data_IF_662804420241
#
_entry.id   IF_662804420241
#
_cell.length_a   1.000
_cell.length_b   1.000
_cell.length_c   1.000
_cell.angle_alpha   90.00
_cell.angle_beta   90.00
_cell.angle_gamma   90.00
#
_symmetry.space_group_name_H-M   'P 1'
#
loop_
_entity.id
_entity.type
_entity.pdbx_description
1 polymer ?
#
# COMPACT_ATOMS: atom_id res chain seq x y z
N UNK A 1 19.00 24.08 -31.71
CA UNK A 1 18.25 22.38 -30.68
C UNK A 1 17.32 21.66 -32.14
N UNK A 2 17.45 20.60 -32.51
CA UNK A 2 16.78 19.99 -33.46
C UNK A 2 15.19 19.83 -32.59
N UNK A 3 14.07 20.32 -33.62
CA UNK A 3 12.98 19.96 -32.55
C UNK A 3 11.91 19.26 -33.38
N UNK A 4 11.50 17.87 -32.48
CA UNK A 4 10.64 17.30 -32.53
C UNK A 4 9.41 18.02 -33.05
N UNK A 5 8.97 17.89 -34.57
CA UNK A 5 7.41 18.09 -34.73
C UNK A 5 6.41 16.88 -35.06
N UNK A 6 6.71 15.90 -34.93
CA UNK A 6 5.35 14.61 -35.34
C UNK A 6 5.26 14.45 -33.37
N UNK A 7 5.13 15.41 -32.37
CA UNK A 7 4.64 14.87 -31.35
C UNK A 7 2.85 14.94 -31.19
N UNK A 8 2.44 13.91 -30.62
CA UNK A 8 1.17 13.43 -30.62
C UNK A 8 0.33 14.42 -29.34
N UNK A 9 -0.03 15.36 -29.80
CA UNK A 9 -0.44 16.50 -28.78
C UNK A 9 -1.92 15.78 -28.05
N UNK A 10 -2.44 15.31 -28.88
CA UNK A 10 -3.54 14.43 -28.04
C UNK A 10 -3.29 13.44 -26.85
N UNK A 11 -2.26 13.12 -27.40
CA UNK A 11 -1.79 11.96 -25.68
C UNK A 11 -1.18 13.01 -25.06
N UNK A 12 -0.63 14.50 -24.75
CA UNK A 12 -0.60 15.10 -23.49
C UNK A 12 -1.66 15.75 -23.48
N UNK A 13 -2.81 15.95 -24.36
CA UNK A 13 -3.71 16.35 -23.82
C UNK A 13 -4.57 15.47 -22.61
N UNK A 14 -4.61 13.99 -23.01
CA UNK A 14 -5.10 12.73 -22.66
C UNK A 14 -4.36 12.98 -20.64
N UNK A 15 -2.94 12.77 -20.81
CA UNK A 15 -2.64 13.13 -19.76
C UNK A 15 -2.75 14.22 -18.65
N UNK A 16 -2.86 15.27 -19.30
CA UNK A 16 -3.15 16.27 -18.34
C UNK A 16 -4.67 16.11 -18.23
N UNK A 17 -5.34 15.84 -18.98
CA UNK A 17 -7.01 15.15 -18.47
C UNK A 17 -7.22 14.30 -17.42
N UNK A 18 -6.41 13.09 -17.32
CA UNK A 18 -5.98 11.81 -16.61
C UNK A 18 -5.25 12.47 -15.41
N UNK A 19 -4.41 13.39 -15.24
CA UNK A 19 -4.26 14.23 -14.01
C UNK A 19 -4.97 15.39 -13.35
N UNK A 20 -5.93 16.13 -13.88
CA UNK A 20 -6.72 16.85 -13.71
C UNK A 20 -6.15 18.62 -13.54
N UNK A 21 -5.01 18.42 -14.50
CA UNK A 21 -4.22 19.42 -14.64
C UNK A 21 -4.32 20.15 -15.91
N UNK A 22 -4.03 21.31 -15.92
CA UNK A 22 -4.07 22.48 -16.85
C UNK A 22 -2.71 22.43 -17.77
N UNK A 23 -2.66 23.06 -18.82
CA UNK A 23 -1.42 22.89 -19.80
C UNK A 23 -0.29 23.92 -18.88
N UNK A 24 -0.86 25.36 -18.06
CA UNK A 24 -0.09 25.95 -17.90
C UNK A 24 0.66 25.53 -16.17
N UNK A 25 -0.21 24.40 -15.98
CA UNK A 25 0.36 23.92 -14.33
C UNK A 25 1.55 23.20 -15.12
N UNK A 26 1.06 22.42 -16.05
CA UNK A 26 2.28 21.06 -16.81
C UNK A 26 3.52 22.15 -16.92
N UNK A 27 3.12 23.44 -17.37
CA UNK A 27 4.51 23.68 -18.10
C UNK A 27 5.22 24.63 -17.23
N UNK A 28 4.78 24.61 -15.87
CA UNK A 28 4.89 25.24 -14.92
C UNK A 28 5.91 24.04 -14.08
N UNK A 29 5.15 22.83 -13.77
CA UNK A 29 5.60 21.65 -13.11
C UNK A 29 7.15 21.17 -13.64
N UNK A 30 7.32 21.00 -15.17
CA UNK A 30 8.32 20.77 -16.02
C UNK A 30 9.37 21.35 -16.44
N UNK A 31 9.33 22.51 -15.60
CA UNK A 31 9.88 24.63 -16.09
C UNK A 31 9.97 24.01 -17.87
N UNK A 32 9.18 24.14 -18.27
CA UNK A 32 9.22 24.97 -19.78
C UNK A 32 8.10 25.94 -19.54
N UNK A 33 8.60 26.91 -20.84
CA UNK A 33 8.02 28.44 -20.54
C UNK A 33 6.00 28.04 -21.00
N UNK A 34 5.09 28.54 -20.75
CA UNK A 34 4.18 28.10 -21.37
C UNK A 34 3.75 28.36 -22.67
N UNK A 35 4.23 29.71 -23.39
CA UNK A 35 4.15 30.30 -24.67
C UNK A 35 4.78 28.76 -25.26
N UNK A 36 5.93 28.60 -24.92
CA UNK A 36 6.49 27.34 -25.75
C UNK A 36 5.79 25.89 -25.38
N UNK A 37 5.28 25.58 -24.42
CA UNK A 37 3.91 24.66 -24.87
C UNK A 37 2.46 24.93 -25.02
N UNK A 38 2.73 26.20 -25.25
CA UNK A 38 1.17 26.41 -26.13
C UNK A 38 1.14 26.37 -27.27
N UNK A 39 2.59 27.24 -27.56
CA UNK A 39 2.75 26.94 -29.41
C UNK A 39 3.31 25.38 -30.21
N UNK A 40 3.40 24.42 -29.22
CA UNK A 40 3.69 23.07 -29.51
C UNK A 40 2.57 22.43 -29.38
N UNK A 41 1.45 22.51 -28.46
CA UNK A 41 -0.22 22.12 -28.92
C UNK A 41 -0.87 22.92 -29.70
N UNK A 42 -0.61 24.53 -30.79
CA UNK A 42 -1.18 25.02 -31.30
C UNK A 42 -0.78 24.08 -32.62
N UNK A 43 0.34 23.04 -32.20
CA UNK A 43 0.88 22.78 -33.67
C UNK A 43 1.76 23.25 -34.30
N UNK A 44 2.44 24.89 -33.97
CA UNK A 44 3.17 25.81 -34.39
C UNK A 44 4.64 25.39 -33.98
N UNK A 45 4.67 25.13 -33.49
CA UNK A 45 6.29 24.81 -32.93
C UNK A 45 7.00 23.00 -32.37
N UNK A 46 7.69 22.49 -32.86
CA UNK A 46 8.08 21.20 -31.84
C UNK A 46 8.77 21.38 -30.82
N UNK A 47 8.42 20.20 -29.76
CA UNK A 47 9.34 20.74 -29.01
C UNK A 47 11.10 19.82 -29.13
N UNK A 48 12.08 20.60 -28.36
CA UNK A 48 13.42 19.55 -27.92
C UNK A 48 13.32 18.20 -27.06
N UNK A 49 13.69 17.47 -27.47
CA UNK A 49 14.10 16.37 -27.17
C UNK A 49 14.06 16.24 -25.85
N UNK A 50 15.09 16.91 -25.19
CA UNK A 50 15.41 17.28 -23.85
C UNK A 50 13.57 17.55 -23.51
N UNK A 51 12.82 18.62 -23.57
CA UNK A 51 11.98 19.09 -23.55
C UNK A 51 10.68 17.95 -23.53
N UNK A 52 10.72 17.29 -24.49
CA UNK A 52 9.90 15.73 -24.49
C UNK A 52 10.27 14.74 -23.77
N UNK A 53 11.37 14.67 -22.91
CA UNK A 53 12.11 13.99 -22.13
C UNK A 53 11.76 13.91 -20.37
N UNK A 54 11.17 15.72 -20.29
CA UNK A 54 10.95 16.27 -19.33
C UNK A 54 9.42 15.70 -18.72
N UNK A 55 8.83 15.82 -19.94
CA UNK A 55 7.08 15.56 -20.09
C UNK A 55 6.65 14.15 -19.98
N UNK A 56 7.66 13.45 -20.34
CA UNK A 56 7.83 11.72 -20.50
C UNK A 56 8.15 11.46 -19.06
N UNK A 57 9.02 11.97 -18.63
CA UNK A 57 9.40 11.61 -17.07
C UNK A 57 8.19 12.24 -15.63
N UNK A 58 7.97 13.55 -16.25
CA UNK A 58 6.90 13.79 -15.33
C UNK A 58 5.62 12.88 -15.42
N UNK A 59 5.42 12.68 -16.81
CA UNK A 59 4.35 11.73 -16.96
C UNK A 59 4.46 10.28 -16.46
N UNK A 60 5.43 9.93 -16.15
CA UNK A 60 5.69 8.65 -16.39
C UNK A 60 5.68 7.39 -17.33
N UNK A 61 5.88 7.87 -18.31
CA UNK A 61 6.02 7.25 -19.77
C UNK A 61 7.44 7.61 -20.16
N UNK A 62 7.20 6.49 -21.47
CA UNK A 62 8.47 6.41 -22.04
C UNK A 62 8.04 7.58 -23.16
N UNK A 63 8.81 8.38 -24.12
CA UNK A 63 9.26 9.28 -24.91
C UNK A 63 8.38 8.78 -25.97
N UNK A 64 8.70 7.96 -26.53
CA UNK A 64 7.56 6.91 -27.59
C UNK A 64 6.61 7.13 -27.75
N UNK A 65 5.77 7.05 -26.69
CA UNK A 65 4.44 7.09 -25.90
C UNK A 65 3.93 8.17 -26.62
N UNK A 66 4.89 9.55 -26.50
CA UNK A 66 4.25 11.21 -27.18
C UNK A 66 4.55 11.20 -28.90
N UNK A 67 5.33 10.14 -29.40
CA UNK A 67 5.37 9.43 -30.88
C UNK A 67 4.39 8.79 -31.78
N UNK A 68 3.73 8.12 -30.71
CA UNK A 68 3.38 7.06 -31.27
C UNK A 68 1.67 7.56 -31.98
N UNK A 69 1.17 7.08 -32.82
CA UNK A 69 -0.05 7.39 -33.76
C UNK A 69 -1.31 7.45 -33.52
N UNK A 70 -2.29 7.96 -33.21
CA UNK A 70 -3.55 7.73 -32.60
C UNK A 70 -3.77 8.06 -31.35
N UNK A 71 -5.40 7.96 -31.03
CA UNK A 71 -5.75 8.61 -29.26
C UNK A 71 -5.26 7.72 -28.82
N UNK A 72 -4.96 7.62 -27.24
CA UNK A 72 -4.43 7.20 -25.70
C UNK A 72 -5.74 5.83 -25.91
N UNK A 73 -5.38 4.42 -25.98
CA UNK A 73 -6.37 3.22 -25.43
C UNK A 73 -6.37 3.31 -24.25
N UNK A 74 -7.24 3.96 -23.29
CA UNK A 74 -6.86 4.02 -21.98
C UNK A 74 -7.08 2.55 -21.47
N UNK A 75 -7.42 1.36 -21.68
CA UNK A 75 -7.35 -0.04 -21.35
C UNK A 75 -5.71 -0.31 -21.52
N UNK A 76 -5.35 -0.24 -22.36
CA UNK A 76 -3.86 -0.55 -22.36
C UNK A 76 -2.88 0.23 -22.03
N UNK A 77 -3.23 1.52 -21.28
CA UNK A 77 -2.42 1.99 -20.62
C UNK A 77 -2.28 2.11 -18.96
N UNK A 78 -3.78 2.17 -18.64
CA UNK A 78 -4.46 1.94 -16.92
C UNK A 78 -5.09 0.20 -17.05
N UNK A 79 -3.98 -0.20 -15.89
CA UNK A 79 -4.91 -1.48 -15.75
C UNK A 79 -6.05 -1.84 -15.34
N UNK A 80 -6.52 -2.92 -15.21
CA UNK A 80 -8.46 -2.90 -14.63
C UNK A 80 -7.97 -2.69 -13.19
N UNK A 81 -7.21 -3.16 -12.68
CA UNK A 81 -6.69 -2.47 -11.25
C UNK A 81 -6.57 -1.22 -10.84
N UNK A 82 -6.24 -0.75 -11.77
CA UNK A 82 -5.65 1.21 -11.68
C UNK A 82 -7.06 1.83 -11.86
N UNK A 83 -8.30 1.46 -12.51
CA UNK A 83 -9.34 2.08 -13.03
C UNK A 83 -10.37 1.37 -12.24
N UNK A 84 -10.21 -0.09 -11.55
CA UNK A 84 -11.33 0.26 -9.89
C UNK A 84 -10.98 1.07 -9.13
N UNK A 85 -9.66 1.36 -8.51
CA UNK A 85 -9.39 2.06 -7.25
C UNK A 85 -9.39 3.69 -8.31
N UNK A 86 -9.27 4.19 -9.51
CA UNK A 86 -9.83 5.79 -9.76
C UNK A 86 -11.21 5.80 -10.13
N UNK A 87 -11.66 4.78 -10.38
CA UNK A 87 -13.37 4.81 -10.03
C UNK A 87 -13.84 4.75 -8.59
N UNK A 88 -13.02 4.45 -8.04
CA UNK A 88 -13.54 4.49 -6.83
C UNK A 88 -12.89 5.55 -5.57
N UNK A 89 -12.11 6.82 -5.89
CA UNK A 89 -11.79 7.74 -5.69
C UNK A 89 -11.60 8.48 -6.72
N UNK A 90 -12.23 9.40 -7.67
CA UNK A 90 -11.95 9.87 -8.92
C UNK A 90 -10.98 11.13 -8.28
N UNK A 91 -10.58 11.48 -7.21
CA UNK A 91 -10.36 12.72 -6.27
C UNK A 91 -8.43 12.10 -6.33
N UNK A 92 -8.26 10.85 -6.46
CA UNK A 92 -6.74 10.50 -6.38
C UNK A 92 -5.93 11.37 -6.62
N UNK A 93 -4.75 12.09 -6.07
CA UNK A 93 -4.01 13.05 -6.44
C UNK A 93 -2.84 12.34 -7.23
N UNK A 94 -2.59 13.11 -8.40
CA UNK A 94 -1.49 12.64 -9.42
C UNK A 94 -0.42 11.77 -8.53
N UNK A 95 0.31 11.91 -7.50
CA UNK A 95 1.04 11.63 -6.62
C UNK A 95 0.95 10.09 -6.23
N UNK A 96 -0.60 9.98 -6.02
CA UNK A 96 -1.25 8.71 -5.53
C UNK A 96 -1.21 7.78 -6.79
N UNK A 97 -1.72 8.51 -7.82
CA UNK A 97 -1.35 7.69 -9.01
C UNK A 97 -0.40 7.07 -9.68
N UNK A 98 0.44 7.59 -9.70
CA UNK A 98 2.32 7.36 -9.22
C UNK A 98 2.64 6.49 -8.45
N UNK A 99 2.29 6.39 -7.39
CA UNK A 99 2.40 4.99 -6.12
C UNK A 99 1.15 3.65 -7.37
N UNK A 100 0.60 3.92 -6.76
CA UNK A 100 -0.41 2.89 -7.77
C UNK A 100 0.88 2.25 -8.83
N UNK A 101 0.61 3.00 -9.69
CA UNK A 101 1.90 2.41 -11.34
C UNK A 101 2.57 1.42 -10.81
N UNK A 102 3.51 2.11 -9.57
CA UNK A 102 4.84 2.18 -8.98
C UNK A 102 4.89 0.50 -8.41
N UNK A 103 3.81 0.34 -7.57
CA UNK A 103 3.05 -0.79 -6.95
C UNK A 103 3.13 -1.94 -8.12
N UNK A 104 2.24 -1.31 -9.03
CA UNK A 104 2.04 -2.40 -10.07
C UNK A 104 3.61 -3.08 -11.05
N UNK A 105 4.18 -2.10 -11.19
CA UNK A 105 5.40 -2.69 -11.71
C UNK A 105 6.39 -3.03 -11.03
N UNK A 106 6.19 -3.09 -9.50
CA UNK A 106 6.88 -3.68 -8.72
C UNK A 106 6.29 -5.15 -8.75
N UNK A 107 5.71 -5.10 -8.48
CA UNK A 107 4.48 -6.62 -8.49
C UNK A 107 4.79 -7.22 -9.95
N UNK A 108 4.85 -6.95 -11.27
CA UNK A 108 5.41 -7.15 -12.46
C UNK A 108 6.80 -7.86 -12.67
N UNK A 109 7.61 -6.91 -12.20
CA UNK A 109 9.07 -7.61 -11.30
C UNK A 109 9.37 -8.56 -10.32
N UNK A 110 8.34 -8.67 -9.71
CA UNK A 110 8.51 -9.91 -8.40
C UNK A 110 8.25 -11.01 -9.18
N UNK A 111 7.65 -10.54 -10.13
CA UNK A 111 6.30 -12.39 -10.65
C UNK A 111 7.87 -12.59 -11.69
N UNK A 112 7.98 -11.93 -13.01
CA UNK A 112 9.03 -11.89 -13.65
C UNK A 112 10.56 -12.95 -13.02
N UNK A 113 10.89 -12.26 -11.77
CA UNK A 113 11.96 -12.56 -10.94
C UNK A 113 11.99 -13.91 -10.69
N UNK A 114 10.95 -14.43 -10.26
CA UNK A 114 10.07 -15.78 -9.87
C UNK A 114 10.09 -16.51 -10.59
N UNK A 115 9.61 -16.40 -12.27
CA UNK A 115 9.30 -17.66 -13.38
C UNK A 115 10.96 -17.76 -13.59
N UNK A 116 11.71 -16.99 -13.20
CA UNK A 116 13.46 -17.19 -13.48
C UNK A 116 14.48 -18.23 -12.71
N UNK A 117 13.39 -18.53 -11.13
CA UNK A 117 14.02 -18.87 -10.28
C UNK A 117 13.36 -20.55 -9.78
N UNK A 118 13.49 -21.89 -9.10
CA UNK A 118 13.42 -22.68 -9.01
C UNK A 118 11.79 -22.51 -8.80
N UNK A 119 10.77 -23.07 -9.39
CA UNK A 119 9.10 -23.44 -9.22
C UNK A 119 9.18 -24.29 -8.25
N UNK A 120 10.14 -25.07 -7.63
CA UNK A 120 9.32 -26.03 -6.20
C UNK A 120 9.53 -25.03 -5.00
N UNK A 121 10.15 -23.79 -4.88
CA UNK A 121 10.12 -23.03 -3.96
C UNK A 121 9.29 -21.79 -3.87
N UNK A 122 8.47 -21.58 -4.84
CA UNK A 122 7.57 -20.25 -5.11
C UNK A 122 6.29 -20.69 -4.45
N UNK A 123 6.36 -19.31 -3.90
CA UNK A 123 5.32 -19.71 -2.71
C UNK A 123 4.11 -18.89 -3.43
N UNK A 124 2.78 -19.89 -4.03
CA UNK A 124 1.53 -19.40 -4.85
C UNK A 124 0.22 -18.88 -4.01
N UNK A 125 0.06 -17.28 -4.46
CA UNK A 125 -1.45 -17.35 -3.95
C UNK A 125 -2.21 -18.50 -3.62
N UNK A 126 -2.75 -18.57 -2.69
CA UNK A 126 -3.83 -19.72 -2.67
C UNK A 126 -5.15 -19.48 -1.97
N UNK A 127 -5.86 -18.54 -2.01
CA UNK A 127 -6.73 -18.04 -0.72
C UNK A 127 -7.71 -19.34 -0.03
N UNK A 128 -7.53 -18.85 0.76
CA UNK A 128 -9.16 -20.05 1.92
C UNK A 128 -10.19 -19.79 1.22
N UNK A 129 -10.90 -21.31 1.04
CA UNK A 129 -12.33 -21.05 0.64
C UNK A 129 -12.84 -20.33 1.68
N UNK A 130 -13.92 -19.37 1.09
CA UNK A 130 -14.28 -18.36 2.01
C UNK A 130 -16.09 -18.14 2.14
N UNK A 131 -16.43 -19.24 0.72
CA UNK A 131 -17.91 -18.88 0.29
C UNK A 131 -18.94 -19.41 0.91
N UNK A 132 -19.98 -18.48 1.71
CA UNK A 132 -21.20 -19.25 2.55
C UNK A 132 -21.05 -19.10 4.11
N UNK A 133 -19.87 -18.57 4.65
CA UNK A 133 -19.38 -18.51 5.79
C UNK A 133 -20.02 -16.92 6.13
N UNK A 134 -20.29 -17.10 7.35
CA UNK A 134 -20.14 -15.66 7.97
C UNK A 134 -18.89 -15.17 8.35
N UNK A 135 -18.68 -13.49 8.67
CA UNK A 135 -17.87 -12.72 8.58
C UNK A 135 -17.22 -13.60 9.94
N UNK A 136 -17.33 -13.80 10.31
CA UNK A 136 -16.73 -14.11 11.73
C UNK A 136 -16.18 -15.15 11.54
N UNK A 137 -16.75 -16.73 11.13
CA UNK A 137 -16.14 -17.96 10.65
C UNK A 137 -15.14 -17.63 9.39
N UNK A 138 -15.29 -16.36 8.41
CA UNK A 138 -14.57 -16.21 7.24
C UNK A 138 -12.95 -15.81 7.54
N UNK A 139 -12.89 -14.70 8.61
CA UNK A 139 -12.04 -14.02 9.73
C UNK A 139 -11.53 -14.90 10.51
N UNK A 140 -11.57 -16.39 11.29
CA UNK A 140 -11.19 -17.18 11.61
C UNK A 140 -10.33 -18.43 10.81
N UNK A 141 -11.29 -18.74 9.82
CA UNK A 141 -10.71 -19.58 8.48
C UNK A 141 -9.38 -18.82 8.14
N UNK A 142 -9.55 -17.50 7.40
CA UNK A 142 -8.35 -16.73 7.47
C UNK A 142 -7.43 -16.91 8.37
N UNK A 143 -7.65 -16.71 9.47
CA UNK A 143 -6.44 -16.67 10.50
C UNK A 143 -5.80 -17.69 10.40
N UNK A 144 -6.57 -19.21 10.36
CA UNK A 144 -6.10 -20.42 10.60
C UNK A 144 -5.12 -20.44 9.31
N UNK A 145 -5.47 -20.21 8.15
CA UNK A 145 -4.74 -20.34 6.97
C UNK A 145 -3.48 -19.44 7.00
N UNK A 146 -3.19 -18.28 7.63
CA UNK A 146 -2.00 -17.36 7.98
C UNK A 146 -1.24 -18.10 8.69
N UNK A 147 -1.70 -18.71 9.72
CA UNK A 147 -1.05 -19.65 10.41
C UNK A 147 -0.70 -18.26 11.53
N UNK A 148 -1.66 -17.70 11.88
CA UNK A 148 -0.98 -16.81 13.04
C UNK A 148 -1.11 -16.74 14.73
N UNK A 149 0.27 -17.03 15.16
CA UNK A 149 0.42 -17.21 16.06
C UNK A 149 -0.51 -16.45 17.76
N UNK A 150 -0.59 -16.49 18.90
CA UNK A 150 -1.17 -15.56 19.85
C UNK A 150 -0.38 -14.14 20.27
N UNK A 151 0.87 -14.39 19.45
CA UNK A 151 1.91 -12.94 19.92
C UNK A 151 1.98 -12.24 18.27
N UNK A 152 1.34 -11.03 18.31
CA UNK A 152 1.79 -10.89 17.01
C UNK A 152 2.23 -8.85 16.84
N UNK A 153 2.69 -8.47 16.08
CA UNK A 153 2.85 -7.38 15.48
C UNK A 153 2.84 -6.82 14.26
N UNK A 154 2.75 -5.67 13.52
CA UNK A 154 2.89 -4.97 12.27
C UNK A 154 3.73 -6.59 11.37
N UNK A 155 4.87 -6.44 11.78
CA UNK A 155 5.89 -7.36 11.19
C UNK A 155 5.71 -8.88 10.68
N UNK A 156 5.14 -9.55 12.09
CA UNK A 156 4.26 -10.68 12.20
C UNK A 156 3.04 -10.78 11.34
N UNK A 157 2.36 -10.37 10.96
CA UNK A 157 1.34 -9.85 10.41
C UNK A 157 1.52 -9.98 8.89
N UNK A 158 2.44 -9.06 8.51
CA UNK A 158 2.90 -8.82 7.13
C UNK A 158 3.78 -9.72 7.06
N UNK A 159 4.49 -10.80 7.38
CA UNK A 159 4.87 -12.11 6.97
C UNK A 159 4.41 -13.16 6.71
N UNK A 160 3.48 -13.42 7.81
CA UNK A 160 2.15 -14.20 7.37
C UNK A 160 1.73 -14.13 5.84
N UNK A 161 1.34 -12.97 5.96
CA UNK A 161 0.25 -12.46 4.70
C UNK A 161 1.03 -13.07 3.43
N UNK A 162 2.84 -12.50 3.40
CA UNK A 162 3.81 -12.70 2.42
C UNK A 162 4.08 -14.06 2.36
N UNK A 163 3.77 -15.01 3.67
CA UNK A 163 4.03 -16.43 2.96
C UNK A 163 3.16 -16.64 2.62
N UNK A 164 2.19 -16.63 2.24
CA UNK A 164 1.00 -17.11 1.39
C UNK A 164 0.79 -16.22 0.07
N UNK A 165 2.25 -16.18 -0.62
CA UNK A 165 2.23 -15.61 -1.69
C UNK A 165 1.25 -13.84 -2.58
N UNK A 166 1.09 -13.40 -1.06
CA UNK A 166 0.93 -11.95 -1.40
C UNK A 166 2.12 -11.05 -1.18
N UNK A 167 1.94 -9.66 -1.71
CA UNK A 167 3.27 -8.43 -1.78
C UNK A 167 2.41 -7.50 -0.42
N UNK A 168 3.46 -7.33 0.42
CA UNK A 168 2.92 -6.27 1.17
C UNK A 168 3.71 -4.76 1.16
N UNK A 169 3.58 -4.03 0.89
CA UNK A 169 4.06 -2.48 0.63
C UNK A 169 3.67 -1.62 2.14
N UNK A 170 4.62 -1.00 2.48
CA UNK A 170 4.74 0.16 3.44
C UNK A 170 5.23 1.24 2.86
N UNK A 171 4.11 2.13 2.84
CA UNK A 171 5.11 3.53 2.68
C UNK A 171 6.19 4.17 3.35
N UNK A 172 6.94 4.95 2.68
CA UNK A 172 7.78 5.67 3.58
C UNK A 172 7.48 7.15 3.90
N UNK A 173 7.61 7.11 5.24
CA UNK A 173 7.28 8.37 6.26
C UNK A 173 7.91 9.76 5.89
N UNK A 174 8.94 9.68 5.22
CA UNK A 174 9.54 10.87 4.89
C UNK A 174 9.07 11.24 3.18
N UNK A 175 9.42 12.19 2.47
CA UNK A 175 9.09 12.82 1.23
C UNK A 175 10.33 12.25 0.37
N UNK A 176 9.10 11.52 -0.49
CA UNK A 176 9.59 10.92 -1.76
C UNK A 176 8.99 10.29 -2.60
N UNK A 177 9.22 9.72 -3.75
CA UNK A 177 7.63 8.84 -4.33
C UNK A 177 7.42 7.48 -3.80
N UNK A 178 7.38 7.07 -2.79
CA UNK A 178 7.28 5.79 -2.30
C UNK A 178 5.83 6.24 -0.64
N UNK A 179 5.72 7.91 -0.67
CA UNK A 179 4.84 8.39 0.66
C UNK A 179 3.79 8.21 -0.29
N UNK A 180 3.10 7.67 0.89
CA UNK A 180 1.45 8.75 0.75
C UNK A 180 1.14 9.99 1.67
N UNK A 181 1.02 10.98 1.60
CA UNK A 181 1.28 11.89 1.84
C UNK A 181 0.37 12.62 3.44
N UNK A 182 1.58 13.15 4.39
CA UNK A 182 0.94 12.91 5.75
C UNK A 182 -0.40 13.30 5.80
N UNK A 183 -0.82 14.36 5.01
CA UNK A 183 -2.31 15.10 5.18
C UNK A 183 -3.45 14.34 4.25
N UNK A 184 -2.50 13.07 3.62
CA UNK A 184 -3.76 12.33 2.72
C UNK A 184 -4.45 11.79 3.66
N UNK A 185 -6.01 11.60 3.41
CA UNK A 185 -6.44 10.82 4.13
C UNK A 185 -6.73 9.46 3.87
N UNK A 186 -6.25 9.11 2.80
CA UNK A 186 -5.36 7.16 2.02
C UNK A 186 -5.07 7.04 3.23
N UNK A 187 -5.16 5.61 3.90
CA UNK A 187 -5.06 4.83 4.73
C UNK A 187 -4.08 3.68 4.29
N UNK A 188 -4.94 3.38 3.04
CA UNK A 188 -4.37 1.91 2.22
C UNK A 188 -4.82 1.77 0.93
N UNK A 189 -4.39 0.70 0.23
CA UNK A 189 -5.12 0.01 -0.59
C UNK A 189 -4.52 -1.13 -0.65
N UNK A 190 -5.67 -2.31 -1.83
CA UNK A 190 -5.08 -3.38 -2.08
C UNK A 190 -5.11 -3.59 -3.78
N UNK A 191 -4.38 -4.38 -4.58
CA UNK A 191 -4.49 -4.80 -5.86
C UNK A 191 -4.78 -6.58 -6.11
N UNK A 192 -6.01 -6.31 -6.21
CA UNK A 192 -6.56 -7.62 -6.80
C UNK A 192 -6.16 -8.29 -7.62
N UNK A 193 -5.21 -9.85 -7.49
CA UNK A 193 -4.86 -10.10 -8.70
C UNK A 193 -4.91 -11.96 -8.05
N UNK A 194 -5.13 -12.59 -9.70
CA UNK A 194 -5.68 -14.32 -8.79
C UNK A 194 -4.15 -14.91 -8.36
N UNK A 195 -2.92 -14.21 -8.98
CA UNK A 195 -1.67 -14.96 -8.44
C UNK A 195 -0.88 -14.21 -7.91
N UNK A 196 -0.95 -12.80 -7.72
CA UNK A 196 -0.21 -12.49 -6.44
C UNK A 196 -0.71 -11.10 -6.45
N UNK A 197 -2.04 -10.69 -5.74
CA UNK A 197 -2.35 -10.07 -4.88
C UNK A 197 -1.44 -9.24 -3.87
N UNK A 198 -1.45 -7.78 -4.13
CA UNK A 198 -0.65 -6.87 -3.47
C UNK A 198 -1.39 -5.59 -1.93
N UNK A 199 -0.91 -5.82 -1.16
CA UNK A 199 -1.66 -4.46 -0.07
C UNK A 199 -0.42 -3.42 0.04
N UNK A 200 -0.81 -2.19 0.22
CA UNK A 200 0.04 -0.96 0.46
C UNK A 200 -0.74 -0.20 1.89
N UNK A 201 0.45 -0.14 2.67
CA UNK A 201 -0.04 0.23 3.90
C UNK A 201 0.56 1.92 4.00
N UNK A 202 -0.36 2.88 4.25
CA UNK A 202 0.36 4.04 4.37
C UNK A 202 1.17 3.89 5.93
N UNK A 203 2.47 4.44 6.19
CA UNK A 203 3.27 4.51 7.33
C UNK A 203 2.83 5.56 8.34
N UNK A 204 2.09 5.13 9.20
CA UNK A 204 1.86 6.31 10.94
C UNK A 204 3.25 5.49 11.83
N UNK A 205 2.50 6.71 12.70
CA UNK A 205 3.35 6.40 13.82
C UNK A 205 2.44 5.01 14.82
N UNK A 206 1.29 5.18 14.62
CA UNK A 206 0.82 3.81 15.65
C UNK A 206 0.80 2.58 14.65
N UNK A 207 1.75 2.08 15.00
CA UNK A 207 1.79 0.47 13.91
C UNK A 207 0.34 -0.51 14.51
N UNK A 208 -0.46 -0.57 15.07
CA UNK A 208 -1.63 -0.98 15.45
C UNK A 208 -2.94 -0.20 14.33
N UNK A 209 -2.64 0.49 14.24
CA UNK A 209 -3.81 1.38 13.23
C UNK A 209 -2.98 0.32 12.13
N UNK A 210 -1.73 0.43 11.09
CA UNK A 210 -1.20 -0.10 10.11
C UNK A 210 -1.73 -1.98 10.37
N UNK A 211 -1.44 -2.57 11.14
CA UNK A 211 -2.08 -3.64 11.55
C UNK A 211 -3.51 -3.94 11.08
N UNK A 212 -4.61 -2.83 11.67
CA UNK A 212 -6.03 -2.61 10.64
C UNK A 212 -6.22 -2.53 9.57
N UNK A 213 -5.45 -1.61 9.02
CA UNK A 213 -5.60 -1.28 7.51
C UNK A 213 -4.99 -2.20 6.76
N UNK A 214 -4.00 -3.41 7.14
CA UNK A 214 -3.49 -4.60 6.73
C UNK A 214 -4.25 -5.74 6.16
N UNK A 215 -5.21 -5.60 7.68
CA UNK A 215 -6.13 -6.79 7.61
C UNK A 215 -7.72 -6.40 6.75
N UNK A 216 -7.79 -5.22 6.88
CA UNK A 216 -9.03 -4.94 6.37
C UNK A 216 -9.01 -4.95 4.72
N UNK A 217 -7.49 -4.44 4.11
CA UNK A 217 -7.48 -4.81 2.32
C UNK A 217 -7.23 -5.97 2.19
N UNK A 218 -6.91 -6.73 3.31
CA UNK A 218 -6.86 -8.35 3.33
C UNK A 218 -8.48 -8.89 3.16
N UNK A 219 -9.20 -8.44 3.46
CA UNK A 219 -10.60 -8.43 3.73
C UNK A 219 -11.13 -8.07 2.63
N UNK A 220 -10.55 -7.09 1.92
CA UNK A 220 -10.82 -6.84 0.53
C UNK A 220 -10.73 -7.86 -0.69
N UNK A 221 -9.48 -8.01 -0.07
CA UNK A 221 -8.73 -9.57 -1.41
C UNK A 221 -9.22 -10.69 -1.25
N UNK A 222 -9.65 -11.17 -0.12
CA UNK A 222 -10.63 -12.36 0.14
C UNK A 222 -12.42 -12.81 -0.09
N UNK A 223 -12.76 -11.25 0.73
CA UNK A 223 -14.14 -11.43 0.67
C UNK A 223 -14.40 -11.26 -0.70
N UNK A 224 -13.94 -9.69 -1.52
CA UNK A 224 -14.34 -9.63 -2.82
C UNK A 224 -14.20 -9.44 -4.08
N UNK A 225 -12.77 -10.40 -3.48
CA UNK A 225 -12.08 -10.27 -4.80
C UNK A 225 -11.64 -8.97 -5.63
N UNK A 226 -11.64 -8.11 -5.12
CA UNK A 226 -11.32 -6.93 -5.40
C UNK A 226 -10.26 -5.79 -5.40
N UNK A 227 -9.71 -4.71 -6.03
CA UNK A 227 -9.03 -3.73 -5.27
C UNK A 227 -9.78 -2.40 -4.67
N UNK A 228 -9.16 -2.40 -3.56
CA UNK A 228 -9.96 -1.17 -2.73
C UNK A 228 -8.59 0.00 -2.76
N UNK A 229 -9.20 1.24 -2.47
CA UNK A 229 -8.30 1.76 -1.87
C UNK A 229 -9.14 2.98 -0.94
N UNK A 230 -8.61 2.72 0.72
CA UNK A 230 -9.75 3.05 1.72
C UNK A 230 -8.69 4.54 2.36
N UNK A 231 -10.18 5.44 2.35
CA UNK A 231 -9.29 6.76 3.75
C UNK A 231 -9.87 6.37 5.04
N UNK A 232 -9.85 7.57 6.15
CA UNK A 232 -10.24 7.42 7.40
C UNK A 232 -12.10 7.44 7.54
N UNK A 233 -12.96 7.69 6.53
CA UNK A 233 -14.09 8.01 6.10
C UNK A 233 -14.78 6.49 5.99
N UNK A 234 -14.25 5.90 4.82
CA UNK A 234 -14.38 4.44 4.29
C UNK A 234 -14.42 3.31 5.35
N UNK A 235 -13.63 3.67 6.31
CA UNK A 235 -13.04 2.86 7.95
C UNK A 235 -14.62 2.80 8.69
N UNK A 236 -15.23 4.30 8.31
CA UNK A 236 -16.46 4.31 8.91
C UNK A 236 -17.74 3.84 8.86
N UNK A 237 -17.57 3.35 7.62
CA UNK A 237 -19.20 3.69 6.44
C UNK A 237 -19.77 2.32 7.06
N UNK A 238 -20.77 2.66 6.87
CA UNK A 238 -21.99 1.51 7.78
C UNK A 238 -22.23 0.46 6.37
N UNK A 239 -22.17 0.47 5.29
CA UNK A 239 -22.52 -0.14 4.47
C UNK A 239 -21.49 -1.12 3.43
N UNK A 240 -21.99 -2.27 3.44
CA UNK A 240 -21.69 -3.03 1.90
C UNK A 240 -20.31 -3.42 1.98
N UNK A 241 -19.16 -3.05 1.49
CA UNK A 241 -17.89 -4.53 1.18
C UNK A 241 -17.11 -3.85 2.39
N UNK A 242 -16.95 -2.52 2.65
CA UNK A 242 -16.54 -1.84 4.04
C UNK A 242 -16.81 -2.33 4.88
N UNK A 243 -18.16 -2.38 5.62
CA UNK A 243 -18.41 -3.23 6.66
C UNK A 243 -17.85 -4.22 6.92
N UNK A 244 -18.03 -5.08 5.54
CA UNK A 244 -17.58 -6.24 5.97
C UNK A 244 -16.00 -6.54 6.12
N UNK A 245 -15.19 -5.82 5.51
CA UNK A 245 -13.95 -5.79 5.40
C UNK A 245 -13.54 -5.69 6.84
N UNK A 246 -14.32 -4.46 7.61
CA UNK A 246 -14.05 -3.64 9.04
C UNK A 246 -14.42 -4.96 9.98
N UNK A 247 -15.11 -5.48 9.61
CA UNK A 247 -15.99 -6.74 10.58
C UNK A 247 -14.85 -7.81 10.34
N UNK A 248 -14.15 -7.90 8.96
CA UNK A 248 -13.19 -8.89 8.91
C UNK A 248 -12.06 -8.74 9.74
N UNK A 249 -11.67 -7.84 9.41
CA UNK A 249 -10.61 -7.10 9.62
C UNK A 249 -10.07 -7.63 11.90
N UNK A 250 -11.75 -6.96 12.34
CA UNK A 250 -11.79 -6.92 13.71
C UNK A 250 -11.94 -8.66 14.18
N UNK A 251 -12.46 -9.87 13.27
CA UNK A 251 -12.53 -10.28 14.07
C UNK A 251 -11.12 -11.26 13.67
N UNK A 252 -10.76 -11.13 12.90
CA UNK A 252 -9.00 -11.45 12.31
C UNK A 252 -8.22 -11.36 13.66
N UNK A 253 -7.71 -10.17 14.18
CA UNK A 253 -7.12 -9.30 14.50
C UNK A 253 -7.55 -10.09 16.61
N UNK A 254 -8.60 -9.90 16.87
CA UNK A 254 -9.17 -9.79 17.78
C UNK A 254 -10.54 -11.05 17.85
N UNK A 255 -9.92 -12.35 17.76
CA UNK A 255 -10.89 -13.44 17.85
C UNK A 255 -11.47 -13.64 18.83
N UNK A 256 -12.79 -13.82 18.92
CA UNK A 256 -13.63 -14.48 20.04
C UNK A 256 -12.89 -15.57 21.61
N UNK A 257 -12.19 -16.19 21.04
CA UNK A 257 -10.89 -16.77 22.07
C UNK A 257 -9.81 -15.85 22.64
N UNK A 258 -9.70 -15.15 22.08
CA UNK A 258 -8.87 -13.30 22.30
C UNK A 258 -9.55 -13.17 23.98
N UNK A 259 -10.56 -12.56 23.40
CA UNK A 259 -11.67 -11.90 24.26
C UNK A 259 -11.93 -12.64 25.55
N UNK A 260 -11.82 -13.71 25.66
CA UNK A 260 -11.88 -14.90 26.81
C UNK A 260 -10.37 -14.33 27.61
N UNK A 261 -9.52 -13.99 27.44
CA UNK A 261 -8.28 -13.34 27.75
C UNK A 261 -8.64 -12.20 28.85
N UNK A 262 -9.69 -11.57 28.36
CA UNK A 262 -10.15 -10.10 29.23
C UNK A 262 -10.76 -10.49 30.73
N UNK A 263 -10.24 -10.18 31.38
CA UNK A 263 -11.63 -9.93 32.46
C UNK A 263 -12.20 -8.67 32.81
N UNK A 264 -13.60 -9.08 32.59
CA UNK A 264 -14.57 -7.54 32.96
C UNK A 264 -14.83 -7.13 33.83
N UNK A 265 -14.16 -8.06 34.95
CA UNK A 265 -14.72 -7.66 36.64
C UNK A 265 -13.36 -6.34 36.87
N UNK A 266 -12.20 -6.30 36.02
CA UNK A 266 -11.33 -5.56 36.16
C UNK A 266 -11.17 -4.59 35.58
N UNK A 267 -12.45 -4.31 34.70
CA UNK A 267 -13.00 -3.26 33.65
C UNK A 267 -12.63 -1.17 34.53
N UNK A 268 -11.93 -0.51 34.36
CA UNK A 268 -11.95 0.83 35.25
C UNK A 268 -13.25 1.11 34.92
N UNK A 269 -13.73 2.21 35.70
CA UNK A 269 -15.82 3.09 35.42
C UNK A 269 -14.92 4.10 34.24
N UNK A 270 -13.70 4.67 34.64
CA UNK A 270 -13.87 5.52 33.31
C UNK A 270 -12.80 5.31 32.38
N UNK A 271 -13.67 6.25 31.65
CA UNK A 271 -13.21 5.34 29.41
C UNK A 271 -11.16 5.75 29.73
N UNK A 272 -10.78 6.52 30.38
CA UNK A 272 -9.07 6.95 30.20
C UNK A 272 -8.31 5.65 30.67
N UNK A 273 -8.62 4.59 31.35
CA UNK A 273 -8.32 3.63 32.21
C UNK A 273 -8.37 2.43 31.17
N UNK A 274 -8.94 2.38 30.10
CA UNK A 274 -9.42 1.24 29.18
C UNK A 274 -8.20 0.88 28.52
N UNK A 275 -7.16 1.86 28.28
CA UNK A 275 -6.13 1.68 27.38
C UNK A 275 -4.98 0.82 28.31
N UNK A 276 -5.14 1.17 29.67
CA UNK A 276 -3.94 0.93 30.59
C UNK A 276 -4.74 -0.92 31.10
N UNK A 277 -6.14 -0.94 31.23
CA UNK A 277 -6.58 -2.52 31.59
C UNK A 277 -6.32 -3.03 30.37
N UNK A 278 -6.27 -3.10 29.56
CA UNK A 278 -5.96 -3.93 27.86
C UNK A 278 -4.70 -3.73 27.27
N UNK A 279 -3.67 -3.29 28.60
CA UNK A 279 -2.12 -2.93 28.02
C UNK A 279 -2.06 -4.47 27.57
N UNK A 280 -1.50 -5.53 28.42
CA UNK A 280 -1.21 -6.84 28.28
C UNK A 280 -1.53 -7.48 26.75
N UNK A 281 -2.65 -7.46 26.69
CA UNK A 281 -3.58 -7.95 24.99
C UNK A 281 -3.33 -6.85 23.73
N UNK A 282 -3.12 -5.51 23.94
CA UNK A 282 -2.74 -4.80 23.19
C UNK A 282 -1.00 -5.39 22.48
N UNK A 283 -0.37 -5.22 23.66
CA UNK A 283 1.01 -5.38 23.41
C UNK A 283 1.17 -6.97 22.99
N UNK A 284 0.62 -8.20 23.42
CA UNK A 284 1.13 -9.16 22.88
C UNK A 284 0.06 -9.96 21.36
N UNK A 285 -0.91 -8.93 21.32
CA UNK A 285 -1.36 -8.70 19.69
C UNK A 285 -1.04 -7.33 18.55
N UNK A 286 -0.91 -6.80 18.89
CA UNK A 286 -0.10 -5.72 17.69
C UNK A 286 -1.68 -4.93 17.72
N UNK A 287 -2.84 -4.91 19.00
CA UNK A 287 -3.85 -4.54 18.49
C UNK A 287 -3.98 -3.25 19.32
N UNK A 288 -4.99 -2.26 18.62
CA UNK A 288 -5.31 -1.34 19.32
C UNK A 288 -6.62 -1.23 20.71
N UNK A 289 -6.49 -0.21 21.76
CA UNK A 289 -7.83 -0.68 22.76
C UNK A 289 -8.73 -0.14 22.19
N UNK A 290 -8.82 0.30 21.24
CA UNK A 290 -10.21 0.80 20.17
C UNK A 290 -11.11 -0.64 19.81
N UNK A 291 -9.63 -1.47 18.76
CA UNK A 291 -10.21 -2.14 18.14
C UNK A 291 -10.51 -3.25 19.44
N UNK A 292 -9.99 -4.01 20.25
CA UNK A 292 -10.22 -4.54 21.71
C UNK A 292 -11.72 -4.01 22.16
N UNK A 293 -12.09 -2.68 22.35
CA UNK A 293 -13.53 -2.53 23.19
C UNK A 293 -14.33 -2.15 21.90
N UNK A 294 -13.98 -2.07 20.59
CA UNK A 294 -14.83 -2.77 19.69
C UNK A 294 -15.42 -3.90 19.33
N UNK A 295 -14.74 -5.03 19.58
CA UNK A 295 -15.12 -6.05 19.49
C UNK A 295 -16.03 -7.12 21.10
N UNK A 296 -15.16 -6.02 21.95
CA UNK A 296 -15.96 -6.42 23.19
C UNK A 296 -17.68 -5.73 23.35
N UNK A 297 -17.29 -4.72 22.37
CA UNK A 297 -18.98 -4.08 22.15
C UNK A 297 -19.72 -4.90 21.12
N UNK A 298 -19.47 -5.48 20.04
CA UNK A 298 -19.83 -6.50 19.68
C UNK A 298 -20.03 -7.43 20.08
N UNK A 299 -19.39 -8.59 20.69
CA UNK A 299 -20.06 -9.35 21.42
C UNK A 299 -20.82 -9.23 22.93
N UNK A 300 -21.09 -8.16 22.74
CA UNK A 300 -22.20 -7.34 24.18
C UNK A 300 -21.38 -7.88 25.37
N UNK A 301 -20.14 -7.74 25.95
CA UNK A 301 -19.41 -7.33 26.62
C UNK A 301 -18.80 -6.38 26.95
N UNK A 302 -19.18 -4.97 26.31
CA UNK A 302 -18.92 -3.22 26.65
C UNK A 302 -20.64 -2.86 26.23
N UNK A 303 -21.01 -2.27 27.18
CA UNK A 303 -21.82 -1.21 26.40
C UNK A 303 -21.18 -0.08 25.38
N UNK A 304 -22.11 0.01 24.51
CA UNK A 304 -22.46 1.16 23.39
C UNK A 304 -21.98 2.69 24.17
N UNK A 305 -22.73 3.30 24.82
CA UNK A 305 -22.05 4.24 26.04
C UNK A 305 -20.90 4.11 26.22
N UNK A 306 -20.08 3.07 26.54
CA UNK A 306 -18.55 2.91 26.98
C UNK A 306 -17.66 3.28 25.53
N UNK A 307 -18.01 2.43 25.27
CA UNK A 307 -17.35 2.52 23.90
C UNK A 307 -17.18 4.02 23.20
N UNK A 308 -18.50 5.11 23.32
CA UNK A 308 -18.98 6.19 22.75
C UNK A 308 -17.95 6.91 23.65
N UNK A 309 -18.17 6.68 24.84
CA UNK A 309 -16.91 7.59 25.90
C UNK A 309 -15.43 7.41 25.76
N UNK A 310 -14.86 6.25 25.18
CA UNK A 310 -13.78 6.46 24.91
C UNK A 310 -13.55 6.58 23.35
N UNK A 311 -14.31 7.01 22.39
CA UNK A 311 -13.66 7.60 21.52
C UNK A 311 -13.83 9.19 21.46
N UNK A 312 -14.89 9.45 22.39
CA UNK A 312 -14.97 10.93 22.57
C UNK A 312 -13.75 11.42 23.55
N UNK A 313 -13.14 10.13 24.64
CA UNK A 313 -12.09 10.90 25.12
C UNK A 313 -10.78 10.71 24.74
N UNK A 314 -10.39 9.72 23.86
CA UNK A 314 -9.53 9.19 22.54
C UNK A 314 -9.38 10.55 21.57
N UNK A 315 -10.06 11.08 20.73
CA UNK A 315 -9.94 12.44 19.78
C UNK A 315 -9.77 13.63 20.67
N UNK A 316 -9.65 13.41 21.83
CA UNK A 316 -9.40 14.66 22.82
C UNK A 316 -7.55 14.41 22.74
N UNK A 317 -7.11 13.18 22.94
CA UNK A 317 -5.79 13.24 23.38
C UNK A 317 -4.84 13.55 21.87
N UNK A 318 -4.10 14.54 21.91
CA UNK A 318 -2.78 14.80 21.39
C UNK A 318 -1.90 13.83 21.52
N UNK A 319 -1.77 12.76 20.16
CA UNK A 319 -0.16 12.06 20.12
C UNK A 319 1.02 12.66 19.63
N UNK A 320 1.99 13.05 20.05
CA UNK A 320 2.80 13.93 20.41
C UNK A 320 3.85 13.02 18.28
N UNK A 321 3.72 14.08 17.99
CA UNK A 321 4.73 13.14 16.48
C UNK A 321 5.74 12.70 16.82
N UNK A 322 6.30 11.73 16.72
CA UNK A 322 7.30 11.25 16.71
C UNK A 322 8.82 11.52 15.54
N UNK A 323 9.50 12.63 15.37
CA UNK A 323 9.79 13.12 14.85
C UNK A 323 11.60 12.30 14.63
N UNK A 324 11.27 12.12 13.43
CA UNK A 324 12.96 11.72 12.46
C UNK A 324 13.33 9.93 13.21
N UNK A 325 12.84 9.60 11.87
CA UNK A 325 13.84 7.87 11.82
C UNK A 325 15.54 8.12 11.62
N UNK A 326 16.58 7.71 12.49
CA UNK A 326 17.75 7.56 12.64
C UNK A 326 17.62 7.24 10.61
N UNK A 327 18.93 7.88 9.51
CA UNK A 327 19.46 7.25 8.94
C UNK A 327 20.67 6.32 8.84
N UNK A 328 20.94 5.67 10.17
CA UNK A 328 21.84 4.75 10.51
C UNK A 328 21.79 3.31 9.49
N UNK A 329 20.08 3.39 9.22
CA UNK A 329 19.83 2.04 8.76
C UNK A 329 19.29 2.08 7.10
N UNK A 330 19.64 3.02 6.04
CA UNK A 330 19.08 3.09 4.89
C UNK A 330 19.43 1.46 4.02
N UNK A 331 20.21 1.00 4.83
CA UNK A 331 20.44 -0.26 3.46
C UNK A 331 19.43 -1.36 3.97
N UNK A 332 18.49 -0.97 4.98
CA UNK A 332 17.61 -2.00 5.33
C UNK A 332 16.04 -1.37 4.67
N UNK A 333 16.34 -0.06 4.02
CA UNK A 333 14.94 0.58 3.33
C UNK A 333 14.34 0.23 2.63
N UNK A 334 14.48 -1.06 1.41
CA UNK A 334 13.99 -1.69 0.81
C UNK A 334 13.15 -2.95 1.16
N UNK A 335 13.72 -3.46 2.32
CA UNK A 335 13.06 -4.57 3.66
C UNK A 335 11.61 -3.89 4.47
N UNK A 336 11.74 -2.86 4.56
CA UNK A 336 10.68 -1.68 5.24
C UNK A 336 9.90 -1.42 4.70
N UNK A 337 9.92 -1.09 3.13
CA UNK A 337 8.92 -0.68 2.19
C UNK A 337 8.63 -2.01 1.07
N UNK A 338 9.22 -2.85 0.94
CA UNK A 338 8.96 -3.87 0.11
C UNK A 338 8.62 -5.54 0.33
N UNK A 339 9.02 -5.45 1.26
CA UNK A 339 9.33 -6.33 2.36
C UNK A 339 10.24 -7.84 2.63
N UNK A 340 10.16 -8.60 3.61
CA UNK A 340 11.11 -9.58 3.35
C UNK A 340 10.91 -10.25 1.97
N UNK A 341 9.67 -10.94 1.65
CA UNK A 341 9.68 -11.95 0.66
C UNK A 341 10.18 -11.48 -1.18
N UNK A 342 9.92 -10.06 -0.75
CA UNK A 342 10.15 -9.24 -2.25
C UNK A 342 11.86 -9.38 -2.13
N UNK A 343 12.14 -8.82 -1.06
CA UNK A 343 13.80 -8.67 -1.11
C UNK A 343 14.83 -9.75 -1.81
N UNK A 344 14.15 -10.78 -0.74
CA UNK A 344 14.63 -12.42 -1.00
C UNK A 344 14.60 -12.63 -2.24
N UNK A 345 13.61 -12.28 -3.33
CA UNK A 345 13.29 -12.99 -4.59
C UNK A 345 14.50 -12.03 -5.16
N UNK A 346 14.79 -10.69 -5.00
CA UNK A 346 15.57 -9.89 -6.05
C UNK A 346 17.06 -10.34 -5.22
N UNK A 347 17.14 -10.54 -4.18
CA UNK A 347 18.65 -11.04 -4.18
C UNK A 347 19.24 -12.23 -4.48
N UNK A 348 17.71 -13.41 -4.23
CA UNK A 348 18.32 -14.74 -4.86
C UNK A 348 18.34 -14.53 -6.40
N UNK A 349 17.51 -14.22 -6.81
CA UNK A 349 17.77 -13.85 -8.54
C UNK A 349 18.80 -13.47 -8.89
N UNK A 350 20.06 -12.23 -8.10
CA UNK A 350 20.87 -11.65 -8.13
C UNK A 350 21.66 -12.75 -8.14
N UNK A 351 21.96 -13.24 -6.70
CA UNK A 351 23.02 -14.50 -6.59
C UNK A 351 23.00 -15.69 -7.59
N UNK A 352 21.92 -16.35 -8.21
CA UNK A 352 21.45 -16.80 -9.06
C UNK A 352 22.24 -16.51 -10.45
N UNK A 353 22.27 -15.44 -10.63
CA UNK A 353 23.05 -14.72 -11.49
C UNK A 353 22.07 -14.62 -12.59
N UNK A 354 20.42 -14.19 -12.62
CA UNK A 354 19.32 -13.91 -13.55
C UNK A 354 19.47 -13.08 -13.85
N UNK A 355 19.81 -11.76 -12.62
CA UNK A 355 20.28 -10.44 -12.87
C UNK A 355 21.70 -9.76 -12.15
N UNK A 356 21.81 -8.46 -12.74
CA UNK A 356 22.83 -8.05 -12.42
C UNK A 356 22.93 -7.21 -11.31
N UNK A 357 23.74 -6.55 -10.65
CA UNK A 357 23.57 -5.92 -9.61
C UNK A 357 23.14 -4.20 -9.72
N UNK A 358 23.01 -4.14 -11.15
CA UNK A 358 22.51 -2.75 -11.26
C UNK A 358 20.91 -2.65 -11.67
N UNK A 359 20.72 -4.25 -12.17
CA UNK A 359 19.13 -4.39 -11.67
C UNK A 359 18.61 -4.68 -10.48
N UNK A 360 19.35 -5.04 -9.93
CA UNK A 360 18.67 -5.68 -8.32
C UNK A 360 19.17 -3.97 -7.57
N UNK A 361 19.67 -3.03 -7.55
CA UNK A 361 19.94 -1.66 -7.42
C UNK A 361 18.75 -1.42 -7.82
N UNK A 362 18.52 -1.08 -9.43
CA UNK A 362 16.67 -0.21 -9.74
C UNK A 362 15.63 -1.24 -8.78
N UNK A 363 15.71 -2.34 -9.20
CA UNK A 363 14.57 -3.19 -8.51
C UNK A 363 14.16 -2.60 -6.93
N UNK A 364 15.56 -2.58 -6.44
CA UNK A 364 15.37 -2.41 -4.42
C UNK A 364 15.89 -0.65 -4.51
N UNK A 365 14.72 0.00 -5.32
CA UNK A 365 14.64 1.11 -5.52
C UNK A 365 16.01 1.84 -5.68
N UNK A 366 16.90 2.10 -6.44
CA UNK A 366 18.15 2.74 -6.62
C UNK A 366 19.11 2.27 -5.82
N UNK A 367 18.92 1.48 -4.81
CA UNK A 367 19.45 1.57 -3.56
C UNK A 367 21.20 1.00 -3.81
N UNK A 368 22.08 2.36 -3.04
CA UNK A 368 23.49 2.10 -3.45
C UNK A 368 24.01 0.84 -3.33
N UNK A 369 24.59 0.53 -4.50
CA UNK A 369 26.05 -0.83 -4.43
C UNK A 369 26.40 -0.99 -3.08
N UNK A 370 27.18 0.06 -2.73
CA UNK A 370 27.54 -0.48 -1.30
C UNK A 370 26.61 -1.06 -0.37
N UNK A 371 25.23 -0.48 -0.01
CA UNK A 371 24.25 -0.45 1.02
C UNK A 371 23.24 -1.65 0.12
N UNK A 372 23.68 -2.20 -0.85
CA UNK A 372 23.24 -3.73 -1.66
C UNK A 372 24.04 -4.53 -0.15
N UNK A 373 25.20 -4.60 -0.87
CA UNK A 373 25.98 -5.41 -0.20
C UNK A 373 25.86 -6.10 1.23
N UNK A 374 25.55 -4.72 1.87
CA UNK A 374 25.45 -4.32 3.51
C UNK A 374 24.12 -5.17 3.57
N UNK A 375 22.89 -5.29 2.69
CA UNK A 375 21.69 -5.92 2.68
C UNK A 375 21.78 -7.37 3.01
N UNK A 376 22.68 -7.55 2.01
CA UNK A 376 22.81 -9.18 1.34
C UNK A 376 23.58 -9.66 2.80
N UNK A 377 24.43 -9.13 3.15
CA UNK A 377 24.97 -9.68 4.45
C UNK A 377 24.24 -10.03 5.38
N UNK A 378 23.37 -8.95 5.90
CA UNK A 378 22.41 -8.86 6.65
C UNK A 378 21.24 -9.93 6.35
N UNK A 379 20.89 -10.44 5.07
CA UNK A 379 20.22 -11.80 4.75
C UNK A 379 20.92 -12.47 4.84
N UNK A 380 22.17 -12.65 4.55
CA UNK A 380 23.24 -14.15 5.20
C UNK A 380 22.74 -14.38 5.76
N UNK A 381 23.09 -13.68 7.09
CA UNK A 381 23.30 -13.95 8.61
C UNK A 381 24.43 -13.30 9.04
N UNK A 382 25.57 -12.44 7.89
CA UNK A 382 26.52 -12.37 8.49
C UNK A 382 27.02 -10.74 8.49
#
# INVERSE_FOLDING_TARGET
MERIQSINLARIDWCCADRGMTLDELAHEIDIAPATLANAMAGEAGLTFNQLRKLAAFFGRGTLFFLEPGPVNEAKVHSPQFRTLSNQKPELSHRMKLLIERVEQQRAVFLALREELDQAEVVRFTPPALEGLSIPAAAKRAREWLGLADRNDFDSYRRAIEANGLLVFRSNGYNGKWQIAKESPILGFSLYDPECPVIVVKKLDAETRQSFTLMHELGHLLLHRASSIDDEGDLHSPEGAEQEANAFAGHLLVPDGFLLSIRDDQRPPEAAGFDDWLEPQRKAWGVSGEMILRRLMDAGRLPATAYAAYRQWSSQRVIPEKDGGSREHRNREPRHLFGDGYVRTVLDAMNARRITLAKASSYLDNLKISDLHKLERFYAGV
#
